data_IF_478927885500
#
_entry.id   IF_478927885500
#
_cell.length_a   1.000
_cell.length_b   1.000
_cell.length_c   1.000
_cell.angle_alpha   90.00
_cell.angle_beta   90.00
_cell.angle_gamma   90.00
#
_symmetry.space_group_name_H-M   'P 1'
#
loop_
_entity.id
_entity.type
_entity.pdbx_description
1 polymer ?
#
# COMPACT_ATOMS: atom_id res chain seq x y z
N UNK A 1 -21.52 10.59 -18.57
CA UNK A 1 -20.39 11.42 -18.75
C UNK A 1 -19.62 12.05 -17.58
N UNK A 2 -20.14 13.11 -17.28
CA UNK A 2 -20.11 13.81 -15.91
C UNK A 2 -19.70 12.74 -14.89
N UNK A 3 -21.09 12.38 -14.11
CA UNK A 3 -21.56 11.68 -13.30
C UNK A 3 -20.25 10.62 -13.07
N UNK A 4 -19.73 9.82 -14.26
CA UNK A 4 -18.50 8.76 -14.41
C UNK A 4 -17.66 9.73 -13.95
N UNK A 5 -17.24 10.63 -14.29
CA UNK A 5 -16.18 11.27 -14.11
C UNK A 5 -15.75 11.36 -12.64
N UNK A 6 -16.59 11.89 -12.08
CA UNK A 6 -17.14 12.36 -10.79
C UNK A 6 -17.12 11.26 -9.71
N UNK A 7 -17.69 10.07 -10.19
CA UNK A 7 -17.61 8.56 -9.18
C UNK A 7 -16.13 8.50 -9.73
N UNK A 8 -15.06 8.26 -10.75
CA UNK A 8 -14.32 7.85 -11.01
C UNK A 8 -13.04 8.81 -10.16
N UNK A 9 -13.46 10.08 -9.58
CA UNK A 9 -12.47 10.85 -8.97
C UNK A 9 -12.60 10.52 -7.40
N UNK A 10 -13.48 10.26 -6.94
CA UNK A 10 -13.91 10.02 -5.86
C UNK A 10 -13.45 8.87 -5.33
N UNK A 11 -13.93 7.24 -6.30
CA UNK A 11 -13.05 6.34 -5.65
C UNK A 11 -11.45 6.53 -5.85
N UNK A 12 -10.75 7.08 -6.74
CA UNK A 12 -9.58 7.35 -6.76
C UNK A 12 -8.83 7.88 -5.82
N UNK A 13 -9.61 9.15 -5.35
CA UNK A 13 -8.82 9.77 -4.09
C UNK A 13 -9.41 8.67 -2.91
N UNK A 14 -10.43 8.35 -3.14
CA UNK A 14 -10.23 7.13 -1.89
C UNK A 14 -9.36 5.99 -1.85
N UNK A 15 -8.86 5.40 -2.78
CA UNK A 15 -7.90 4.45 -2.84
C UNK A 15 -6.40 5.48 -2.74
N UNK A 16 -6.20 6.18 -3.13
CA UNK A 16 -4.55 6.97 -2.89
C UNK A 16 -4.66 7.77 -1.37
N UNK A 17 -5.77 7.96 -0.50
CA UNK A 17 -6.27 8.32 0.28
C UNK A 17 -5.38 7.01 1.58
N UNK A 18 -6.05 6.05 1.19
CA UNK A 18 -5.85 4.17 2.26
C UNK A 18 -4.84 4.49 1.97
N UNK A 19 -3.72 4.32 0.52
CA UNK A 19 -2.16 4.15 0.10
C UNK A 19 -1.61 5.38 0.55
N UNK A 20 -1.98 6.31 1.13
CA UNK A 20 -1.48 7.45 1.74
C UNK A 20 -0.99 7.11 3.13
N UNK A 21 -2.37 6.54 3.91
CA UNK A 21 -2.21 6.62 5.18
C UNK A 21 -1.32 4.57 5.50
N UNK A 22 -1.45 3.73 4.54
CA UNK A 22 -0.53 2.68 5.08
C UNK A 22 0.85 3.10 4.27
N UNK A 23 1.38 3.66 3.85
CA UNK A 23 2.53 4.53 3.48
C UNK A 23 3.52 5.23 4.51
N UNK A 24 2.31 6.02 5.37
CA UNK A 24 2.63 6.42 6.64
C UNK A 24 2.62 5.97 7.93
N UNK A 25 2.15 4.33 7.92
CA UNK A 25 2.02 3.56 8.99
C UNK A 25 3.07 2.64 8.90
N UNK A 26 3.47 2.46 7.51
CA UNK A 26 4.92 1.63 7.49
C UNK A 26 6.06 2.52 8.00
N UNK A 27 6.29 3.60 7.59
CA UNK A 27 7.12 4.91 7.87
C UNK A 27 7.60 5.11 9.13
N UNK A 28 6.52 4.90 9.90
CA UNK A 28 6.09 4.94 11.65
C UNK A 28 6.82 3.40 12.34
N UNK A 29 6.27 2.50 11.44
CA UNK A 29 6.56 1.37 11.76
C UNK A 29 8.60 1.21 11.55
N UNK A 30 9.01 1.78 10.59
CA UNK A 30 10.60 1.33 10.33
C UNK A 30 10.65 2.51 11.20
N UNK A 31 10.73 3.55 11.50
CA UNK A 31 11.28 4.63 12.30
C UNK A 31 11.33 3.99 13.83
N UNK A 32 10.18 3.56 13.97
CA UNK A 32 9.74 2.93 15.94
C UNK A 32 10.38 2.08 16.39
N UNK A 33 10.74 1.28 15.28
CA UNK A 33 11.35 -0.50 15.65
C UNK A 33 12.92 0.27 15.03
N UNK A 34 13.18 1.14 15.05
CA UNK A 34 14.85 1.63 14.29
C UNK A 34 15.54 0.65 13.06
N UNK A 35 14.64 0.49 12.51
CA UNK A 35 15.13 -0.52 11.50
C UNK A 35 16.11 0.53 10.45
N UNK A 36 16.91 1.31 10.82
CA UNK A 36 17.57 2.30 10.17
C UNK A 36 18.93 1.49 9.58
N UNK A 37 19.24 0.08 9.75
CA UNK A 37 20.29 -0.57 9.00
C UNK A 37 19.77 -1.66 7.88
N UNK A 38 18.25 -1.64 7.73
CA UNK A 38 17.92 -2.60 6.44
C UNK A 38 18.36 -1.50 5.16
N UNK A 39 19.60 -2.34 4.89
CA UNK A 39 20.01 -2.03 3.44
C UNK A 39 18.86 -2.56 2.83
N UNK A 40 18.80 -2.33 1.64
CA UNK A 40 17.99 -3.34 0.05
C UNK A 40 18.29 -4.61 -0.29
N UNK A 41 18.41 -5.72 1.10
CA UNK A 41 18.84 -6.89 0.87
C UNK A 41 17.59 -7.38 1.40
N UNK A 42 16.40 -7.16 1.26
CA UNK A 42 15.31 -7.94 1.79
C UNK A 42 14.60 -9.21 0.77
N UNK A 43 15.27 -9.01 -0.27
CA UNK A 43 14.82 -10.46 -1.42
C UNK A 43 15.35 -11.52 -1.02
N UNK A 44 16.66 -11.82 -0.56
CA UNK A 44 17.73 -13.08 -0.62
C UNK A 44 17.03 -14.07 0.89
N UNK A 45 16.99 -13.01 1.97
CA UNK A 45 16.84 -13.44 3.12
C UNK A 45 15.93 -13.43 3.84
N UNK A 46 14.54 -12.92 3.15
CA UNK A 46 13.34 -13.39 3.35
C UNK A 46 13.07 -15.07 3.31
N UNK A 47 13.70 -15.71 2.20
CA UNK A 47 12.88 -17.21 1.70
C UNK A 47 14.21 -17.64 2.69
N UNK A 48 14.79 -17.67 2.89
CA UNK A 48 15.62 -18.88 3.76
C UNK A 48 15.42 -18.84 5.62
N UNK A 49 14.92 -18.03 5.97
CA UNK A 49 14.03 -17.74 6.93
C UNK A 49 12.83 -18.35 7.24
N UNK A 50 11.75 -18.85 5.91
CA UNK A 50 10.60 -18.71 5.92
C UNK A 50 10.69 -20.34 5.48
N UNK A 51 11.53 -20.80 5.52
CA UNK A 51 12.45 -22.31 5.14
C UNK A 51 12.34 -22.78 6.27
N UNK A 52 13.44 -22.26 7.22
CA UNK A 52 13.86 -22.85 8.48
C UNK A 52 12.59 -23.07 9.90
N UNK A 53 11.57 -21.64 9.18
CA UNK A 53 10.27 -21.60 10.24
C UNK A 53 9.32 -22.52 9.85
N UNK A 54 9.17 -23.44 8.69
CA UNK A 54 8.27 -24.32 8.18
C UNK A 54 8.79 -25.64 9.00
N UNK A 55 10.46 -25.68 9.07
CA UNK A 55 10.83 -27.25 9.57
C UNK A 55 10.15 -27.29 10.93
N UNK A 56 10.43 -26.30 11.74
CA UNK A 56 10.07 -26.28 13.24
C UNK A 56 8.76 -26.31 13.38
N UNK A 57 7.82 -25.87 12.76
CA UNK A 57 6.30 -26.15 12.86
C UNK A 57 5.95 -27.39 12.46
N UNK A 58 6.12 -27.58 11.12
CA UNK A 58 5.73 -29.08 11.09
C UNK A 58 6.13 -30.16 12.60
N UNK A 59 6.99 -30.13 13.13
CA UNK A 59 7.62 -30.72 14.46
C UNK A 59 7.00 -30.90 15.54
N UNK A 60 5.36 -29.60 15.83
CA UNK A 60 4.71 -29.46 16.63
C UNK A 60 3.40 -30.22 16.49
N UNK A 61 2.80 -30.71 15.40
CA UNK A 61 2.12 -31.76 15.25
C UNK A 61 2.03 -32.80 15.98
N UNK A 62 1.63 -32.99 17.03
CA UNK A 62 1.07 -34.07 17.73
C UNK A 62 0.61 -33.40 19.38
N UNK A 63 -0.92 -32.86 19.00
CA UNK A 63 -2.09 -32.98 20.31
C UNK A 63 -2.95 -32.37 20.00
N UNK A 64 -4.29 -33.08 19.71
CA UNK A 64 -5.92 -33.03 19.79
C UNK A 64 -6.49 -32.46 20.92
N UNK A 65 -7.48 -31.87 20.83
CA UNK A 65 -8.71 -31.94 21.37
C UNK A 65 -9.39 -30.52 21.68
N UNK A 66 -10.80 -30.28 21.15
CA UNK A 66 -11.61 -29.59 21.74
C UNK A 66 -12.57 -28.59 22.53
N UNK A 67 -12.85 -28.20 21.80
CA UNK A 67 -14.03 -27.04 22.45
C UNK A 67 -14.02 -26.09 23.61
N UNK A 68 -14.17 -24.89 23.70
CA UNK A 68 -14.85 -23.79 24.86
C UNK A 68 -14.21 -22.33 24.14
N UNK A 69 -15.24 -21.56 24.49
CA UNK A 69 -14.66 -19.95 23.75
C UNK A 69 -13.91 -19.14 24.53
N UNK A 70 -12.47 -19.14 24.24
CA UNK A 70 -11.35 -18.58 24.81
C UNK A 70 -11.07 -17.57 24.39
N UNK A 71 -10.79 -16.64 25.09
CA UNK A 71 -10.71 -15.19 24.90
C UNK A 71 -9.08 -15.24 23.96
N UNK A 72 -8.53 -16.48 24.57
CA UNK A 72 -6.92 -16.65 23.42
C UNK A 72 -6.93 -17.01 22.18
N UNK A 73 -8.18 -18.10 22.02
CA UNK A 73 -8.59 -18.35 20.64
C UNK A 73 -8.96 -17.13 19.73
N UNK A 74 -10.24 -16.60 20.36
CA UNK A 74 -10.33 -15.44 19.93
C UNK A 74 -9.55 -14.29 19.17
N UNK A 75 -9.19 -14.41 19.93
CA UNK A 75 -7.83 -13.10 20.09
C UNK A 75 -6.72 -13.99 18.72
N UNK A 76 -6.48 -15.18 18.88
CA UNK A 76 -5.81 -15.53 17.72
C UNK A 76 -6.32 -15.74 15.91
N UNK A 77 -8.02 -16.35 16.23
CA UNK A 77 -8.67 -16.22 15.37
C UNK A 77 -8.44 -14.67 14.14
N UNK A 78 -8.77 -14.05 15.52
CA UNK A 78 -8.81 -12.34 15.32
C UNK A 78 -7.19 -11.63 14.75
N UNK A 79 -6.46 -12.30 15.58
CA UNK A 79 -4.74 -12.29 14.94
C UNK A 79 -4.71 -13.12 13.30
N UNK A 80 -5.14 -13.58 13.27
CA UNK A 80 -4.93 -14.65 11.56
C UNK A 80 -5.76 -13.96 10.70
N UNK A 81 -7.07 -13.57 11.10
CA UNK A 81 -8.12 -12.86 10.21
C UNK A 81 -7.35 -11.33 9.93
N UNK A 82 -6.93 -10.98 11.04
CA UNK A 82 -6.20 -9.81 10.62
C UNK A 82 -4.68 -9.24 9.81
N UNK A 83 -4.31 -10.59 10.11
CA UNK A 83 -3.23 -10.46 9.14
C UNK A 83 -3.10 -10.93 7.66
N UNK A 84 -4.20 -11.61 7.62
CA UNK A 84 -4.89 -12.21 6.21
C UNK A 84 -5.04 -10.94 5.44
N UNK A 85 -6.24 -9.89 6.22
CA UNK A 85 -6.45 -8.89 5.65
C UNK A 85 -5.79 -7.94 5.33
N UNK A 86 -4.55 -8.13 6.50
CA UNK A 86 -3.07 -7.34 5.86
C UNK A 86 -2.35 -7.90 4.99
N UNK A 87 -2.32 -8.42 4.38
CA UNK A 87 -2.15 -9.25 3.24
C UNK A 87 -2.68 -8.84 2.02
N UNK A 88 -3.81 -9.11 1.99
CA UNK A 88 -4.76 -8.93 1.04
C UNK A 88 -4.27 -7.23 0.39
N UNK A 89 -4.34 -6.26 1.93
CA UNK A 89 -4.31 -4.77 1.14
C UNK A 89 -2.86 -4.71 0.85
N UNK A 90 -2.06 -5.64 1.11
CA UNK A 90 -0.75 -5.12 1.14
C UNK A 90 -0.53 -5.53 -1.07
N UNK A 91 -0.86 -6.45 -1.28
CA UNK A 91 -1.52 -7.03 -2.71
C UNK A 91 -2.38 -5.80 -3.45
N UNK A 92 -3.34 -5.72 -2.51
CA UNK A 92 -3.91 -4.15 -3.32
C UNK A 92 -3.40 -3.26 -3.51
N UNK A 93 -2.38 -2.33 -2.75
CA UNK A 93 -1.38 -1.72 -2.67
C UNK A 93 -0.69 -2.00 -3.91
N UNK A 94 0.06 -3.32 -3.83
CA UNK A 94 0.80 -3.25 -4.66
C UNK A 94 0.89 -3.25 -5.94
N UNK A 95 -0.61 -4.10 -6.24
CA UNK A 95 -1.35 -3.48 -7.61
C UNK A 95 -1.85 -2.22 -7.91
N UNK A 96 -1.97 -0.84 -7.10
CA UNK A 96 -1.88 0.18 -7.33
C UNK A 96 -0.90 0.72 -7.51
N UNK A 97 0.41 0.52 -6.51
CA UNK A 97 1.65 0.92 -7.00
C UNK A 97 2.19 0.40 -8.60
N UNK A 98 2.02 -0.67 -8.79
CA UNK A 98 2.39 -1.08 -10.52
C UNK A 98 1.56 -0.50 -11.44
N UNK A 99 0.54 -0.39 -11.45
CA UNK A 99 -0.18 0.38 -12.14
C UNK A 99 0.59 1.84 -11.88
N UNK A 100 0.30 2.74 -10.70
CA UNK A 100 1.30 4.14 -10.85
C UNK A 100 2.28 4.12 -11.60
N UNK A 101 3.09 2.77 -11.69
CA UNK A 101 4.87 2.72 -12.16
C UNK A 101 4.58 3.54 -13.52
N UNK A 102 3.41 2.45 -14.13
CA UNK A 102 2.99 2.42 -15.70
C UNK A 102 2.77 4.13 -16.70
N UNK A 103 2.32 4.90 -15.50
CA UNK A 103 2.23 6.13 -15.86
C UNK A 103 2.75 6.72 -16.60
N UNK A 104 2.79 7.82 -17.35
CA UNK A 104 3.62 8.91 -17.95
C UNK A 104 4.34 9.76 -16.55
N UNK A 105 5.66 10.15 -16.70
CA UNK A 105 6.70 10.44 -15.69
C UNK A 105 5.92 11.56 -14.68
N UNK A 106 5.43 12.80 -15.42
CA UNK A 106 4.93 13.80 -15.13
C UNK A 106 4.03 12.99 -14.22
N UNK A 107 2.85 12.47 -14.11
CA UNK A 107 1.34 12.04 -13.50
C UNK A 107 2.14 10.96 -12.43
N UNK A 108 2.81 10.01 -12.88
CA UNK A 108 3.95 9.16 -11.83
C UNK A 108 4.02 9.56 -10.78
N UNK A 109 5.25 10.79 -10.79
CA UNK A 109 5.84 11.52 -10.11
C UNK A 109 4.96 12.48 -9.01
N UNK A 110 3.75 12.84 -9.64
CA UNK A 110 3.10 13.49 -9.40
C UNK A 110 1.86 13.40 -8.39
N UNK A 111 1.87 11.41 -8.32
CA UNK A 111 0.68 10.81 -7.37
C UNK A 111 1.67 10.23 -6.45
N UNK A 112 3.07 10.05 -6.83
CA UNK A 112 4.25 9.47 -5.83
C UNK A 112 3.93 10.89 -5.06
N UNK A 113 4.58 12.25 -5.39
CA UNK A 113 4.67 12.96 -4.55
C UNK A 113 4.16 13.24 -3.41
N UNK A 114 2.62 13.25 -3.91
CA UNK A 114 1.28 13.44 -3.36
C UNK A 114 0.96 12.32 -2.33
N UNK A 115 1.01 11.06 -2.70
CA UNK A 115 0.22 10.13 -1.81
C UNK A 115 1.46 9.24 -0.92
N UNK A 116 2.64 9.37 -1.56
CA UNK A 116 3.71 8.27 -1.09
C UNK A 116 4.66 8.77 -0.62
N UNK A 117 5.04 9.57 -1.12
CA UNK A 117 6.23 10.83 -0.36
C UNK A 117 5.46 11.67 0.43
N UNK A 118 4.28 12.48 0.83
CA UNK A 118 3.67 12.94 1.24
C UNK A 118 4.16 14.52 1.52
N UNK A 119 4.67 15.32 0.09
CA UNK A 119 5.70 15.78 0.32
C UNK A 119 4.74 17.29 0.66
N UNK A 120 4.99 18.56 1.16
CA UNK A 120 4.39 19.56 1.05
C UNK A 120 4.10 20.31 -0.08
N UNK A 121 2.91 20.93 -0.73
CA UNK A 121 2.38 20.63 -1.80
C UNK A 121 3.19 21.98 -2.84
N UNK A 122 3.75 23.28 -1.87
CA UNK A 122 5.00 23.77 -2.91
C UNK A 122 5.89 23.73 -3.66
N UNK A 123 6.51 21.82 -2.84
CA UNK A 123 7.73 21.71 -3.19
C UNK A 123 6.67 20.73 -4.64
N UNK A 124 5.62 20.10 -4.37
CA UNK A 124 5.22 19.43 -5.60
C UNK A 124 4.77 20.52 -6.91
N UNK A 125 4.40 21.61 -6.69
CA UNK A 125 4.29 22.94 -7.53
C UNK A 125 5.74 22.81 -8.21
N UNK A 126 6.21 23.59 -7.30
CA UNK A 126 7.94 23.51 -8.37
C UNK A 126 8.22 22.35 -8.93
N UNK A 127 8.12 21.23 -8.20
CA UNK A 127 8.58 19.80 -9.23
C UNK A 127 8.07 19.65 -10.59
N UNK A 128 6.88 19.96 -10.41
CA UNK A 128 5.28 19.64 -11.52
C UNK A 128 5.84 21.16 -12.61
N UNK A 129 6.74 21.63 -12.51
CA UNK A 129 7.52 22.98 -13.41
C UNK A 129 7.04 24.39 -12.89
N UNK A 130 7.05 24.18 -11.82
CA UNK A 130 6.83 25.65 -10.91
C UNK A 130 5.04 26.12 -11.63
N UNK A 131 3.84 25.55 -11.42
CA UNK A 131 2.54 25.04 -11.59
C UNK A 131 1.89 25.89 -10.69
N UNK A 132 0.89 26.72 -11.56
CA UNK A 132 -0.43 27.33 -10.74
C UNK A 132 -1.33 25.92 -9.70
N UNK A 133 -1.87 26.14 -9.00
CA UNK A 133 -2.42 25.86 -8.02
C UNK A 133 -3.89 24.42 -8.80
N UNK A 134 -4.39 25.79 -10.02
CA UNK A 134 -5.56 24.76 -10.77
C UNK A 134 -4.96 24.06 -11.96
N UNK A 135 -3.87 24.29 -12.14
CA UNK A 135 -3.19 23.87 -13.29
C UNK A 135 -2.92 22.19 -12.64
N UNK A 136 -2.10 22.25 -11.14
CA UNK A 136 -1.90 21.27 -10.34
C UNK A 136 -2.70 20.19 -10.55
N UNK A 137 -4.19 20.75 -10.24
CA UNK A 137 -5.22 20.10 -9.80
C UNK A 137 -5.96 19.18 -10.96
N UNK A 138 -5.87 20.18 -12.48
CA UNK A 138 -6.33 19.37 -13.48
C UNK A 138 -5.57 17.98 -13.71
N UNK A 139 -4.37 18.31 -13.72
CA UNK A 139 -3.09 17.42 -14.14
C UNK A 139 -3.48 15.77 -13.22
N UNK A 140 -3.55 15.90 -11.55
CA UNK A 140 -3.94 15.34 -10.58
C UNK A 140 -5.34 14.45 -10.98
N UNK A 141 -6.57 15.51 -11.62
CA UNK A 141 -7.61 14.56 -11.90
C UNK A 141 -7.13 13.94 -13.37
N UNK A 142 -6.14 14.48 -14.23
CA UNK A 142 -6.61 13.74 -15.57
C UNK A 142 -5.49 11.89 -15.32
N UNK A 143 -4.44 12.26 -14.16
CA UNK A 143 -3.99 11.26 -13.54
C UNK A 143 -4.60 9.84 -13.28
N UNK A 144 -5.31 10.91 -12.15
CA UNK A 144 -6.55 9.63 -11.55
C UNK A 144 -7.24 8.75 -12.50
N UNK A 145 -7.87 9.48 -13.50
CA UNK A 145 -8.40 9.13 -14.62
C UNK A 145 -7.81 7.98 -15.34
N UNK A 146 -6.63 8.38 -15.71
CA UNK A 146 -5.42 7.52 -16.43
C UNK A 146 -5.27 6.17 -15.42
N UNK A 147 -5.31 5.98 -14.29
CA UNK A 147 -4.69 5.29 -13.42
C UNK A 147 -5.86 4.46 -13.14
N UNK A 148 -7.13 4.77 -13.48
CA UNK A 148 -7.96 4.44 -13.68
C UNK A 148 -8.90 3.34 -14.51
N UNK A 149 -8.01 3.68 -15.57
CA UNK A 149 -7.97 2.74 -17.20
C UNK A 149 -6.84 1.75 -16.72
N UNK A 150 -5.99 2.13 -16.10
CA UNK A 150 -4.89 1.28 -16.24
C UNK A 150 -5.71 -0.04 -15.22
N UNK A 151 -6.22 0.30 -14.35
CA UNK A 151 -6.49 -0.81 -13.31
C UNK A 151 -7.82 -1.22 -13.34
N UNK A 152 -8.54 -1.21 -15.02
CA UNK A 152 -9.59 -1.69 -15.55
C UNK A 152 -9.01 -2.95 -16.45
N UNK A 153 -8.13 -2.87 -17.01
CA UNK A 153 -7.09 -3.45 -17.50
C UNK A 153 -6.40 -4.68 -16.65
N UNK A 154 -6.07 -4.31 -15.58
CA UNK A 154 -5.55 -5.71 -14.88
C UNK A 154 -6.13 -6.10 -13.93
#
# INVERSE_FOLDING_TARGET
>A
MKEEKEYIHKEMKKKMKQLQKYTATLRLRSILYDESNRSLEVEDDLVDYLNYTKSIINCSSSRKTYYGGDPVLSAMEKRHKNQQERKKQDEDFYVLLLAIQQLPELERNLLFDLYVRNLDKKVIELRQGGIVESTLHRRLNRALEHLWEYLKEV
#
